data_IF_213842254240
#
_entry.id   IF_213842254240
#
_cell.length_a   1.000
_cell.length_b   1.000
_cell.length_c   1.000
_cell.angle_alpha   90.00
_cell.angle_beta   90.00
_cell.angle_gamma   90.00
#
_symmetry.space_group_name_H-M   'P 1'
#
loop_
_entity.id
_entity.type
_entity.pdbx_description
1 polymer ?
#
# COMPACT_ATOMS: atom_id res chain seq x y z
N UNK A 1 -11.40 29.38 13.83
CA UNK A 1 -10.46 29.02 13.56
C UNK A 1 -9.99 27.36 12.53
N UNK A 2 -9.62 27.31 11.61
CA UNK A 2 -9.47 25.87 10.91
C UNK A 2 -8.34 25.31 11.15
N UNK A 3 -8.30 23.80 11.81
CA UNK A 3 -6.88 23.40 11.82
C UNK A 3 -6.48 23.00 11.01
N UNK A 4 -5.52 22.91 10.59
CA UNK A 4 -3.98 23.10 9.94
C UNK A 4 -2.75 21.94 10.39
N UNK A 5 -2.38 21.07 9.66
CA UNK A 5 -1.28 20.37 10.29
C UNK A 5 -0.29 19.70 8.88
N UNK A 6 0.91 20.41 9.48
CA UNK A 6 2.04 19.54 8.57
C UNK A 6 3.44 18.47 9.33
N UNK A 7 3.03 17.53 8.65
CA UNK A 7 3.59 16.38 9.41
C UNK A 7 4.87 15.80 8.75
N UNK A 8 5.85 15.33 9.10
CA UNK A 8 6.95 14.94 8.71
C UNK A 8 6.92 13.30 8.73
N UNK A 9 7.59 13.03 8.21
CA UNK A 9 7.64 10.81 8.63
C UNK A 9 8.88 10.24 7.76
N UNK A 10 9.36 9.52 8.62
CA UNK A 10 10.39 8.84 7.87
C UNK A 10 10.23 7.57 8.87
N UNK A 11 11.09 6.47 7.12
CA UNK A 11 10.90 4.95 7.72
C UNK A 11 12.06 4.82 6.92
N UNK A 12 12.49 3.45 7.77
CA UNK A 12 13.86 3.17 7.30
C UNK A 12 14.09 1.52 7.89
N UNK A 13 14.91 0.45 7.47
CA UNK A 13 15.06 -0.41 8.34
C UNK A 13 16.19 -1.35 7.36
N UNK A 14 16.86 -2.66 7.59
CA UNK A 14 17.88 -2.91 7.28
C UNK A 14 16.69 -4.47 6.27
N UNK A 15 17.42 -3.97 5.20
CA UNK A 15 16.99 -5.33 4.43
C UNK A 15 17.86 -6.26 4.09
N UNK A 16 17.36 -7.64 4.34
CA UNK A 16 18.28 -9.02 3.97
C UNK A 16 17.64 -9.44 2.79
N UNK A 17 18.62 -9.93 2.34
CA UNK A 17 18.16 -11.12 1.41
C UNK A 17 19.10 -12.28 1.19
N UNK A 18 18.94 -13.57 1.29
CA UNK A 18 19.21 -14.46 1.40
C UNK A 18 18.78 -15.66 0.27
N UNK A 19 19.04 -16.22 0.01
CA UNK A 19 19.11 -17.78 -0.43
C UNK A 19 20.41 -18.89 -0.45
N UNK A 20 19.50 -20.15 -0.44
CA UNK A 20 20.47 -21.17 -0.06
C UNK A 20 20.49 -21.87 -1.67
N UNK A 21 21.79 -21.87 -2.09
CA UNK A 21 22.30 -22.69 -3.40
C UNK A 21 21.72 -24.07 -2.89
N UNK A 22 21.89 -24.84 -1.88
CA UNK A 22 21.67 -26.08 -2.10
C UNK A 22 20.87 -26.81 -2.27
N UNK A 23 19.82 -25.62 -2.24
CA UNK A 23 18.44 -26.49 -2.48
C UNK A 23 17.71 -25.89 -4.01
N UNK A 24 18.98 -25.19 -4.81
CA UNK A 24 18.45 -24.55 -6.08
C UNK A 24 18.30 -25.56 -7.11
N UNK A 25 17.78 -26.00 -8.18
CA UNK A 25 17.72 -26.62 -8.95
C UNK A 25 18.13 -25.90 -9.99
N UNK A 26 18.30 -25.71 -11.17
CA UNK A 26 18.95 -25.02 -12.50
C UNK A 26 18.85 -26.20 -13.44
N UNK A 27 18.20 -25.39 -14.58
CA UNK A 27 18.20 -26.28 -15.87
C UNK A 27 19.02 -26.46 -16.80
N UNK A 28 20.48 -26.27 -16.17
CA UNK A 28 21.72 -26.50 -16.18
C UNK A 28 22.14 -28.38 -15.72
N UNK A 29 21.26 -28.57 -14.70
CA UNK A 29 21.01 -30.09 -13.99
C UNK A 29 20.14 -30.72 -14.80
N UNK A 30 19.68 -30.66 -15.77
CA UNK A 30 18.73 -30.96 -16.98
C UNK A 30 19.83 -31.81 -18.09
N UNK A 31 19.97 -32.85 -17.76
CA UNK A 31 20.25 -33.69 -18.73
C UNK A 31 20.26 -33.76 -20.22
N UNK A 32 18.68 -33.32 -20.25
CA UNK A 32 17.74 -33.77 -21.79
C UNK A 32 16.72 -34.89 -20.95
N UNK A 33 16.86 -35.77 -20.58
CA UNK A 33 16.32 -36.86 -19.79
C UNK A 33 15.62 -36.67 -18.61
N UNK A 34 16.38 -36.43 -17.86
CA UNK A 34 15.84 -36.68 -16.37
C UNK A 34 17.30 -35.62 -15.88
N UNK A 35 16.48 -35.16 -14.39
CA UNK A 35 17.61 -34.11 -13.06
C UNK A 35 18.64 -34.61 -12.99
N UNK A 36 19.39 -34.32 -12.98
CA UNK A 36 20.92 -35.32 -12.70
C UNK A 36 21.64 -34.06 -11.53
N UNK A 37 21.79 -34.22 -10.20
CA UNK A 37 22.32 -33.30 -9.18
C UNK A 37 23.92 -33.28 -9.16
N UNK A 38 24.58 -34.55 -10.15
CA UNK A 38 26.05 -33.80 -10.10
C UNK A 38 26.32 -32.98 -10.84
N UNK A 39 25.65 -32.62 -12.21
CA UNK A 39 25.79 -31.55 -13.16
C UNK A 39 26.11 -30.05 -12.23
N UNK A 40 27.02 -29.44 -12.62
CA UNK A 40 27.15 -28.30 -11.76
C UNK A 40 25.49 -27.18 -12.31
N UNK A 41 25.52 -26.03 -11.50
CA UNK A 41 24.40 -25.33 -11.59
C UNK A 41 24.37 -24.59 -12.85
N UNK A 42 25.76 -24.35 -13.40
CA UNK A 42 25.91 -23.52 -14.48
C UNK A 42 25.78 -21.57 -14.19
N UNK A 43 25.59 -21.70 -13.17
CA UNK A 43 25.48 -20.07 -12.23
C UNK A 43 26.71 -20.11 -11.45
N UNK A 44 27.20 -18.76 -11.93
CA UNK A 44 28.53 -18.05 -11.16
C UNK A 44 27.88 -16.86 -10.77
N UNK A 45 27.48 -17.61 -9.08
CA UNK A 45 26.76 -16.44 -8.04
C UNK A 45 28.34 -15.81 -6.91
N UNK A 46 28.67 -15.03 -7.20
CA UNK A 46 29.58 -14.40 -5.83
C UNK A 46 29.30 -14.67 -4.55
N UNK A 47 27.85 -14.27 -4.18
CA UNK A 47 27.77 -14.40 -2.73
C UNK A 47 25.64 -14.66 -3.23
N UNK A 48 25.59 -15.75 -2.08
CA UNK A 48 24.27 -15.76 -1.91
C UNK A 48 23.35 -15.25 -0.31
N UNK A 49 24.16 -14.07 0.01
CA UNK A 49 23.20 -13.18 0.49
C UNK A 49 24.10 -11.67 0.73
N UNK A 50 22.79 -11.37 0.78
CA UNK A 50 23.50 -9.43 1.13
C UNK A 50 22.57 -8.61 1.57
N UNK A 51 22.79 -7.68 2.37
CA UNK A 51 22.10 -6.73 3.06
C UNK A 51 22.12 -5.04 2.73
N UNK A 52 21.43 -4.30 2.83
CA UNK A 52 21.32 -3.42 2.89
C UNK A 52 20.53 -2.24 3.15
N UNK A 53 20.90 -1.24 3.90
CA UNK A 53 19.69 -0.40 4.73
C UNK A 53 18.66 -0.35 3.93
N UNK A 54 17.35 0.37 3.63
CA UNK A 54 17.04 0.83 3.19
C UNK A 54 16.22 2.39 3.78
N UNK A 55 15.42 2.92 3.13
CA UNK A 55 14.90 4.64 3.99
C UNK A 55 14.08 4.99 2.81
N UNK A 56 13.36 5.32 3.45
CA UNK A 56 11.79 6.50 2.71
C UNK A 56 11.49 7.74 3.62
N UNK A 57 10.74 8.99 3.13
CA UNK A 57 11.09 10.33 4.20
C UNK A 57 9.61 10.71 3.12
N UNK A 58 8.73 11.27 4.10
CA UNK A 58 7.55 12.15 3.61
C UNK A 58 6.71 12.77 4.50
N UNK A 59 6.11 13.37 3.63
CA UNK A 59 5.16 14.51 4.28
C UNK A 59 3.90 14.73 3.98
N UNK A 60 3.09 15.20 4.69
CA UNK A 60 1.61 15.30 4.60
C UNK A 60 1.33 16.37 5.43
N UNK A 61 0.53 17.41 4.62
CA UNK A 61 -0.80 18.13 4.57
C UNK A 61 -2.18 17.44 5.53
N UNK A 62 -2.68 17.96 5.98
CA UNK A 62 -3.91 17.74 6.57
C UNK A 62 -4.93 19.43 6.85
N UNK A 63 -5.85 19.58 6.50
CA UNK A 63 -7.10 20.80 6.73
C UNK A 63 -8.06 19.92 6.68
N UNK A 64 -9.08 21.06 8.07
CA UNK A 64 -10.74 21.11 7.84
C UNK A 64 -11.18 22.19 6.43
N UNK A 65 -11.86 21.72 5.90
CA UNK A 65 -12.67 22.40 4.75
C UNK A 65 -13.38 23.01 5.06
N UNK A 66 -14.27 24.12 5.21
CA UNK A 66 -15.32 24.40 4.84
C UNK A 66 -15.93 24.94 6.52
N UNK A 67 -17.33 24.87 6.57
CA UNK A 67 -17.95 25.42 8.18
C UNK A 67 -17.51 24.46 9.22
N UNK A 68 -18.03 22.52 8.53
CA UNK A 68 -18.47 21.45 9.12
C UNK A 68 -16.71 21.14 9.45
N UNK A 69 -16.73 20.65 11.02
CA UNK A 69 -15.34 20.33 11.00
C UNK A 69 -15.27 18.65 10.32
N UNK A 70 -16.12 18.17 10.35
CA UNK A 70 -15.87 16.35 9.50
C UNK A 70 -15.39 16.47 8.18
N UNK A 71 -15.18 17.95 7.49
CA UNK A 71 -15.13 17.77 6.15
C UNK A 71 -13.12 17.71 6.14
N UNK A 72 -12.54 16.85 5.77
CA UNK A 72 -11.42 17.02 5.47
C UNK A 72 -10.52 16.88 4.49
N UNK A 73 -9.14 17.37 4.11
CA UNK A 73 -8.43 17.44 2.98
C UNK A 73 -7.24 16.81 3.54
N UNK A 74 -6.50 16.14 2.63
CA UNK A 74 -5.17 15.65 2.92
C UNK A 74 -4.57 16.09 1.51
N UNK A 75 -3.19 16.25 1.44
CA UNK A 75 -2.01 15.80 0.43
C UNK A 75 -0.67 15.44 0.88
N UNK A 76 -0.49 14.79 0.23
CA UNK A 76 1.14 13.99 1.12
C UNK A 76 1.84 13.59 -0.28
N UNK A 77 3.38 13.69 -0.08
CA UNK A 77 4.05 13.57 -1.01
C UNK A 77 5.23 12.02 -0.25
N UNK A 78 5.58 10.75 -0.67
CA UNK A 78 6.80 10.16 0.00
C UNK A 78 7.53 9.86 -1.23
N UNK A 79 8.93 10.17 -0.76
CA UNK A 79 9.92 9.36 -1.42
C UNK A 79 10.89 7.80 -0.91
N UNK A 80 10.37 7.06 -1.94
CA UNK A 80 10.69 5.84 -1.24
C UNK A 80 12.80 5.50 -1.76
N UNK A 81 13.55 4.50 -1.28
CA UNK A 81 14.18 4.00 -1.68
C UNK A 81 15.01 5.04 -1.79
N UNK A 82 15.40 6.15 -1.37
CA UNK A 82 16.47 7.12 -1.58
C UNK A 82 17.79 7.31 -1.50
N UNK A 83 18.35 5.92 -0.92
CA UNK A 83 19.45 5.57 -1.24
C UNK A 83 20.14 4.80 -2.03
N UNK A 84 19.56 4.20 -2.87
CA UNK A 84 19.00 3.85 -4.38
C UNK A 84 20.39 2.69 -4.45
N UNK A 85 20.44 1.77 -3.34
CA UNK A 85 21.12 0.97 -3.34
C UNK A 85 21.73 -0.06 -4.30
N UNK A 86 23.17 -0.05 -5.10
CA UNK A 86 23.04 -0.36 -6.43
C UNK A 86 23.30 -1.84 -5.93
N UNK A 87 22.67 -2.79 -4.70
CA UNK A 87 22.89 -4.08 -4.71
C UNK A 87 21.69 -5.35 -4.80
N UNK A 88 21.08 -4.75 -6.02
CA UNK A 88 19.44 -5.53 -6.15
C UNK A 88 19.69 -6.80 -6.71
N UNK A 89 21.35 -7.39 -7.05
CA UNK A 89 21.39 -8.50 -7.59
C UNK A 89 22.48 -8.91 -6.86
N UNK A 90 22.29 -10.73 -7.07
CA UNK A 90 23.70 -11.97 -6.40
C UNK A 90 24.49 -11.86 -7.49
N UNK A 91 24.49 -11.53 -8.50
CA UNK A 91 25.79 -11.03 -9.36
C UNK A 91 26.51 -9.84 -9.44
N UNK A 92 27.86 -9.71 -9.19
CA UNK A 92 28.59 -8.58 -9.20
C UNK A 92 28.72 -7.85 -10.51
N UNK A 93 28.23 -8.21 -11.57
CA UNK A 93 28.47 -7.23 -12.94
C UNK A 93 27.62 -6.65 -13.34
N UNK A 94 25.90 -6.63 -12.09
CA UNK A 94 24.98 -5.95 -13.07
C UNK A 94 24.69 -5.04 -11.44
N UNK A 95 24.81 -3.77 -12.03
CA UNK A 95 24.12 -2.73 -11.89
C UNK A 95 22.55 -2.33 -11.56
N UNK A 96 22.21 -3.35 -10.93
CA UNK A 96 20.86 -3.23 -10.87
C UNK A 96 20.45 -2.33 -9.41
N UNK A 97 19.99 -0.97 -9.80
CA UNK A 97 19.93 -0.34 -8.76
C UNK A 97 18.44 0.09 -8.28
N UNK A 98 17.95 -0.37 -7.14
CA UNK A 98 16.80 -0.21 -7.16
C UNK A 98 16.17 1.97 -6.96
N UNK A 99 15.06 1.77 -8.39
CA UNK A 99 15.02 2.55 -8.86
C UNK A 99 14.19 3.34 -7.41
N UNK A 100 14.09 4.97 -7.20
CA UNK A 100 13.83 5.24 -6.17
C UNK A 100 12.05 6.07 -6.94
N UNK A 101 11.39 5.54 -5.63
CA UNK A 101 9.81 5.65 -6.16
C UNK A 101 9.23 7.20 -5.55
N UNK A 102 8.36 7.81 -6.07
CA UNK A 102 7.80 8.62 -5.58
C UNK A 102 6.39 8.64 -5.85
N UNK A 103 5.45 8.66 -4.55
CA UNK A 103 4.20 8.40 -4.42
C UNK A 103 3.34 9.87 -3.99
N UNK A 104 2.16 10.76 -4.59
CA UNK A 104 1.97 11.36 -4.29
C UNK A 104 0.44 11.36 -4.06
N UNK A 105 0.26 11.29 -2.55
CA UNK A 105 -1.46 10.80 -1.99
C UNK A 105 -2.05 12.09 -2.19
N UNK A 106 -3.55 12.03 -2.18
CA UNK A 106 -4.58 13.17 -1.94
C UNK A 106 -5.81 12.24 -1.80
N UNK A 107 -6.59 13.34 -0.88
CA UNK A 107 -7.69 12.62 -0.53
C UNK A 107 -8.90 13.87 0.07
N UNK A 108 -10.01 13.34 0.02
CA UNK A 108 -11.05 14.96 0.70
C UNK A 108 -12.13 14.20 1.28
N UNK A 109 -12.45 13.97 2.69
CA UNK A 109 -13.68 13.94 3.29
C UNK A 109 -14.78 14.63 3.18
N UNK A 110 -15.83 14.20 2.71
CA UNK A 110 -16.93 15.20 2.59
C UNK A 110 -18.13 14.32 3.27
N UNK A 111 -18.79 14.85 4.20
CA UNK A 111 -20.13 14.82 5.25
C UNK A 111 -21.43 14.80 3.58
N UNK A 112 -21.97 13.67 3.51
CA UNK A 112 -23.35 13.80 2.70
C UNK A 112 -24.13 13.97 3.08
N UNK A 113 -24.59 13.60 4.29
CA UNK A 113 -25.77 13.54 5.88
C UNK A 113 -25.18 13.32 7.21
N UNK A 114 -26.10 13.70 7.96
CA UNK A 114 -25.46 13.27 9.04
C UNK A 114 -25.29 11.77 9.52
N UNK A 115 -25.50 10.88 9.07
CA UNK A 115 -24.70 9.80 9.47
C UNK A 115 -24.16 8.98 8.10
N UNK A 116 -23.70 9.70 6.69
CA UNK A 116 -22.74 9.34 5.99
C UNK A 116 -21.87 10.60 5.42
N UNK A 117 -20.66 9.92 5.08
CA UNK A 117 -19.93 10.77 4.08
C UNK A 117 -19.02 9.94 3.28
N UNK A 118 -18.58 10.81 2.37
CA UNK A 118 -18.04 10.36 1.33
C UNK A 118 -16.03 11.02 1.13
N UNK A 119 -15.73 9.69 0.96
CA UNK A 119 -14.20 9.69 1.21
C UNK A 119 -13.66 9.47 -0.22
N UNK A 120 -12.80 10.70 -1.18
CA UNK A 120 -12.19 10.50 -2.30
C UNK A 120 -10.88 10.42 -1.85
N UNK A 121 -10.03 9.68 -3.03
CA UNK A 121 -9.08 9.47 -2.32
C UNK A 121 -8.49 9.18 -4.34
N UNK A 122 -7.15 9.75 -4.49
CA UNK A 122 -6.54 9.82 -5.49
C UNK A 122 -4.41 9.37 -5.40
N UNK A 123 -3.68 8.40 -5.39
CA UNK A 123 -2.52 7.91 -5.15
C UNK A 123 -1.77 7.56 -6.80
N UNK A 124 -0.89 8.69 -6.82
CA UNK A 124 0.26 9.13 -8.07
C UNK A 124 1.05 8.35 -7.69
N UNK A 125 1.49 7.13 -8.49
CA UNK A 125 3.34 6.52 -8.28
C UNK A 125 3.97 6.47 -9.30
N UNK A 126 5.21 6.95 -9.18
CA UNK A 126 6.24 6.73 -10.36
C UNK A 126 7.12 6.34 -9.67
N UNK A 127 8.07 5.12 -10.37
CA UNK A 127 9.18 4.49 -10.23
C UNK A 127 9.86 4.56 -11.27
N UNK A 128 10.75 5.00 -11.93
CA UNK A 128 11.68 5.39 -13.01
C UNK A 128 10.99 5.66 -13.83
N UNK A 129 10.72 4.75 -15.19
CA UNK A 129 9.68 5.08 -16.39
C UNK A 129 8.18 4.54 -15.87
N UNK A 130 7.79 3.77 -15.21
CA UNK A 130 6.93 3.11 -14.56
C UNK A 130 5.86 4.03 -13.88
N UNK A 131 4.70 4.42 -14.32
CA UNK A 131 3.95 4.97 -13.61
C UNK A 131 2.49 4.23 -13.26
N UNK A 132 2.02 4.65 -12.12
CA UNK A 132 0.55 3.89 -11.99
C UNK A 132 -0.08 5.03 -11.00
N UNK A 133 -1.64 5.34 -11.57
CA UNK A 133 -2.40 6.21 -11.30
C UNK A 133 -3.43 5.32 -10.26
N UNK A 134 -3.76 5.38 -9.23
CA UNK A 134 -4.99 4.68 -8.58
C UNK A 134 -6.02 5.75 -8.12
N UNK A 135 -6.88 6.14 -8.24
CA UNK A 135 -8.31 7.05 -8.15
C UNK A 135 -9.46 6.47 -7.95
N UNK A 136 -10.06 6.74 -6.76
CA UNK A 136 -11.70 6.28 -6.03
C UNK A 136 -12.25 6.62 -4.91
N UNK A 137 -13.48 6.46 -4.93
CA UNK A 137 -14.54 6.89 -4.03
C UNK A 137 -15.06 5.53 -2.93
N UNK A 138 -15.20 5.97 -1.71
CA UNK A 138 -15.73 5.04 -0.49
C UNK A 138 -17.27 6.42 0.29
N UNK A 139 -18.00 5.17 -0.06
CA UNK A 139 -19.29 6.15 0.96
C UNK A 139 -18.64 5.53 2.21
N UNK A 140 -19.64 5.90 3.22
CA UNK A 140 -19.04 5.39 4.31
C UNK A 140 -20.52 5.69 4.88
N UNK A 141 -21.14 5.22 5.81
CA UNK A 141 -22.74 5.04 6.42
C UNK A 141 -22.17 4.66 7.98
N UNK A 142 -23.04 5.29 8.91
CA UNK A 142 -22.76 5.44 10.83
C UNK A 142 -24.15 4.66 10.78
N UNK A 143 -23.75 3.00 11.24
CA UNK A 143 -24.94 2.59 11.02
C UNK A 143 -25.73 2.31 12.72
N UNK A 144 -25.27 3.05 13.97
CA UNK A 144 -25.34 3.65 15.10
C UNK A 144 -25.70 4.86 15.52
N UNK A 145 -25.65 5.10 16.68
CA UNK A 145 -25.67 6.78 17.27
C UNK A 145 -24.47 7.65 16.37
N UNK A 146 -24.71 8.90 15.93
CA UNK A 146 -24.16 9.72 15.47
C UNK A 146 -22.88 10.02 15.96
N UNK A 147 -23.02 10.38 17.43
CA UNK A 147 -21.92 10.90 18.55
C UNK A 147 -20.71 10.02 18.94
N UNK A 148 -21.12 8.88 19.06
CA UNK A 148 -20.00 7.31 18.95
C UNK A 148 -20.35 6.12 18.11
N UNK A 149 -20.33 6.40 16.78
CA UNK A 149 -20.96 5.23 15.68
C UNK A 149 -19.78 3.60 16.18
N UNK A 150 -20.37 2.78 16.90
CA UNK A 150 -19.55 1.00 17.02
C UNK A 150 -19.66 0.45 15.51
N UNK A 151 -20.71 0.50 14.35
CA UNK A 151 -20.70 -0.02 13.25
C UNK A 151 -20.70 0.76 12.42
N UNK A 152 -19.49 0.49 11.31
CA UNK A 152 -19.47 1.20 9.55
C UNK A 152 -19.49 0.52 8.71
N UNK A 153 -20.73 0.63 7.80
CA UNK A 153 -20.29 0.16 6.43
C UNK A 153 -20.05 1.13 5.47
N UNK A 154 -18.62 0.69 4.94
CA UNK A 154 -17.89 1.46 3.26
C UNK A 154 -18.39 0.69 2.61
N UNK A 155 -18.62 1.54 1.70
CA UNK A 155 -18.37 0.43 0.13
C UNK A 155 -18.32 1.67 -0.84
N UNK A 156 -17.32 1.36 -2.15
CA UNK A 156 -16.69 1.90 -3.29
C UNK A 156 -16.46 1.58 -4.51
N UNK A 157 -15.17 1.76 -4.92
CA UNK A 157 -14.85 1.66 -6.11
C UNK A 157 -13.63 2.49 -6.39
N UNK A 158 -12.18 2.16 -6.50
CA UNK A 158 -11.26 2.73 -7.17
C UNK A 158 -10.83 2.44 -8.76
N UNK A 159 -10.37 2.88 -9.98
CA UNK A 159 -9.87 2.69 -10.54
C UNK A 159 -8.60 2.86 -10.76
N UNK A 160 -7.26 1.67 -11.16
CA UNK A 160 -6.42 1.76 -11.33
C UNK A 160 -6.25 1.97 -12.87
N UNK A 161 -5.88 3.56 -13.57
CA UNK A 161 -6.03 3.87 -14.18
C UNK A 161 -5.13 2.69 -15.59
N UNK A 162 -6.01 2.74 -16.50
CA UNK A 162 -5.58 1.53 -18.13
C UNK A 162 -5.72 0.58 -17.58
N UNK A 163 -5.89 -0.34 -16.26
CA UNK A 163 -5.71 -1.73 -15.74
C UNK A 163 -6.63 -2.20 -15.29
N UNK A 164 -7.36 -1.96 -13.97
CA UNK A 164 -7.99 -2.39 -13.05
C UNK A 164 -9.26 -1.62 -12.57
N UNK A 165 -10.51 -2.42 -12.07
CA UNK A 165 -11.46 -1.42 -11.53
C UNK A 165 -11.50 -2.44 -10.86
N UNK A 166 -11.43 -1.70 -9.31
CA UNK A 166 -11.61 -2.58 -8.36
C UNK A 166 -12.64 -2.41 -7.08
N UNK A 167 -14.16 -2.76 -7.22
CA UNK A 167 -14.98 -3.08 -6.20
C UNK A 167 -14.06 -2.67 -4.52
N UNK A 168 -14.73 -2.32 -3.62
CA UNK A 168 -14.41 -2.43 -2.24
C UNK A 168 -15.58 -2.46 -1.51
N UNK A 169 -15.40 -3.23 -0.42
CA UNK A 169 -16.44 -3.74 0.66
C UNK A 169 -15.70 -3.47 2.07
N UNK A 170 -16.03 -2.33 3.05
CA UNK A 170 -15.39 -2.56 4.24
C UNK A 170 -16.61 -2.98 5.29
N UNK A 171 -16.52 -3.45 6.60
CA UNK A 171 -17.12 -3.64 7.69
C UNK A 171 -16.71 -3.17 8.55
N UNK A 172 -16.47 -2.13 9.15
CA UNK A 172 -16.05 -1.57 10.55
C UNK A 172 -17.05 -1.91 11.81
N UNK A 173 -16.26 -2.90 12.83
CA UNK A 173 -16.91 -3.21 13.98
C UNK A 173 -16.14 -3.10 15.13
N UNK A 174 -15.67 -1.73 15.14
CA UNK A 174 -14.62 -1.15 16.32
C UNK A 174 -14.54 -2.08 17.56
N UNK A 175 -13.52 -2.98 18.17
CA UNK A 175 -11.99 -2.31 17.57
C UNK A 175 -11.68 -3.06 16.30
N UNK A 176 -13.09 -4.10 15.29
CA UNK A 176 -12.40 -4.72 13.97
C UNK A 176 -12.79 -4.28 12.96
N UNK A 177 -12.02 -4.74 11.88
CA UNK A 177 -12.79 -4.30 10.58
C UNK A 177 -12.02 -5.50 9.54
N UNK A 178 -12.99 -5.71 8.84
CA UNK A 178 -13.03 -6.47 7.90
C UNK A 178 -13.38 -5.92 6.60
N UNK A 179 -12.31 -6.15 5.63
CA UNK A 179 -12.39 -5.70 4.16
C UNK A 179 -12.03 -6.46 3.20
N UNK A 180 -13.19 -6.33 1.90
CA UNK A 180 -13.29 -7.40 0.65
C UNK A 180 -12.63 -6.29 -0.19
N UNK A 181 -11.81 -7.06 -1.28
CA UNK A 181 -12.17 -6.38 -2.62
C UNK A 181 -11.69 -7.31 -3.60
N UNK A 182 -11.89 -6.42 -5.01
CA UNK A 182 -11.46 -7.32 -5.84
C UNK A 182 -11.01 -6.52 -7.68
N UNK A 183 -9.91 -7.17 -8.04
CA UNK A 183 -9.38 -6.51 -9.33
C UNK A 183 -10.01 -7.12 -10.36
N UNK A 184 -10.88 -6.55 -11.07
CA UNK A 184 -11.08 -6.33 -12.26
C UNK A 184 -10.86 -5.67 -13.40
N UNK A 185 -10.01 -6.85 -14.00
CA UNK A 185 -9.26 -6.22 -15.30
C UNK A 185 -9.65 -5.99 -16.09
N UNK A 186 -9.32 -4.62 -16.80
CA UNK A 186 -10.11 -3.47 -18.08
C UNK A 186 -9.28 -3.32 -18.83
N UNK A 187 -7.88 -3.83 -18.80
CA UNK A 187 -6.71 -3.80 -20.23
C UNK A 187 -6.99 -4.58 -21.20
N UNK A 188 -6.16 -4.39 -22.22
CA UNK A 188 -5.59 -5.64 -22.83
C UNK A 188 -5.35 -6.63 -22.81
N UNK A 189 -4.66 -7.08 -20.76
CA UNK A 189 -4.91 -8.36 -20.78
C UNK A 189 -6.18 -8.85 -20.30
N UNK A 190 -7.35 -8.08 -20.54
CA UNK A 190 -8.74 -8.57 -20.06
C UNK A 190 -8.65 -9.89 -20.65
N UNK A 191 -8.39 -9.77 -22.63
CA UNK A 191 -8.75 -10.98 -23.10
C UNK A 191 -7.59 -12.11 -22.60
N UNK A 192 -7.06 -11.88 -21.98
CA UNK A 192 -6.31 -13.29 -21.52
C UNK A 192 -6.23 -13.79 -20.65
N UNK A 193 -6.98 -12.96 -19.09
CA UNK A 193 -7.55 -13.04 -17.95
C UNK A 193 -9.51 -13.30 -18.10
N UNK A 194 -10.01 -12.90 -18.86
CA UNK A 194 -11.18 -12.85 -19.19
C UNK A 194 -11.99 -11.95 -17.79
N UNK A 195 -10.83 -10.89 -18.18
CA UNK A 195 -11.57 -9.77 -16.70
C UNK A 195 -11.55 -9.95 -14.99
N UNK A 196 -10.83 -11.33 -14.97
CA UNK A 196 -10.91 -12.23 -13.57
C UNK A 196 -9.06 -11.17 -13.43
N UNK A 197 -9.27 -10.94 -11.99
CA UNK A 197 -7.92 -10.67 -11.60
C UNK A 197 -8.34 -10.95 -10.03
N UNK A 198 -7.72 -10.64 -8.54
CA UNK A 198 -7.85 -11.22 -7.80
C UNK A 198 -8.70 -10.99 -6.47
N UNK A 199 -9.19 -11.82 -6.05
CA UNK A 199 -10.06 -11.67 -4.58
C UNK A 199 -9.20 -11.27 -3.31
N UNK A 200 -9.23 -10.08 -2.63
CA UNK A 200 -8.34 -9.59 -1.88
C UNK A 200 -9.36 -9.64 -0.40
N UNK A 201 -8.82 -10.01 1.15
CA UNK A 201 -9.49 -9.61 2.03
C UNK A 201 -8.38 -9.34 3.41
N UNK A 202 -8.76 -8.36 4.04
CA UNK A 202 -8.24 -7.49 4.87
C UNK A 202 -8.75 -7.54 6.14
N UNK A 203 -7.99 -7.71 7.47
CA UNK A 203 -8.66 -8.12 8.52
C UNK A 203 -7.74 -6.74 9.86
N UNK A 204 -8.60 -5.80 10.12
CA UNK A 204 -7.77 -4.66 10.95
C UNK A 204 -8.22 -4.84 12.59
N UNK A 205 -7.25 -4.95 13.21
CA UNK A 205 -7.68 -4.97 15.00
C UNK A 205 -6.71 -3.64 15.41
N UNK A 206 -8.22 -2.76 15.88
CA UNK A 206 -7.55 -1.27 16.74
C UNK A 206 -7.73 -0.95 17.69
N UNK A 207 -6.73 -1.37 18.62
CA UNK A 207 -7.18 -1.27 20.19
C UNK A 207 -5.86 0.00 20.93
N UNK A 208 -5.94 1.10 22.19
CA UNK A 208 -5.11 1.64 22.62
C UNK A 208 -4.26 0.19 23.65
N UNK A 209 -3.10 0.56 23.31
CA UNK A 209 -2.09 -0.33 24.39
C UNK A 209 -2.03 0.18 25.86
N UNK A 210 -2.35 1.86 26.32
CA UNK A 210 -2.86 1.99 27.25
C UNK A 210 -4.12 2.48 28.26
N UNK A 211 -4.41 1.65 28.98
CA UNK A 211 -5.98 1.44 29.19
C UNK A 211 -6.41 3.27 29.88
N UNK A 212 -5.52 4.03 30.72
CA UNK A 212 -5.23 5.33 30.84
C UNK A 212 -4.39 6.75 30.44
N UNK A 213 -4.46 6.32 29.09
CA UNK A 213 -4.32 7.41 28.07
C UNK A 213 -5.73 7.66 27.14
N UNK A 214 -6.42 8.88 28.38
CA UNK A 214 -7.57 9.67 27.54
C UNK A 214 -7.61 9.76 26.56
N UNK A 215 -8.31 10.41 25.67
CA UNK A 215 -8.71 11.01 24.07
C UNK A 215 -8.10 12.20 24.38
N UNK A 216 -7.56 12.72 25.08
CA UNK A 216 -6.91 14.74 25.41
C UNK A 216 -5.23 14.26 25.04
N UNK A 217 -4.76 12.98 25.35
CA UNK A 217 -3.27 12.56 24.59
C UNK A 217 -3.33 12.15 23.56
N UNK A 218 -4.11 11.76 23.19
CA UNK A 218 -4.49 11.17 22.02
C UNK A 218 -3.79 11.97 20.77
N UNK A 219 -2.85 11.18 20.63
CA UNK A 219 -2.33 12.20 18.85
C UNK A 219 -3.27 11.70 17.80
N UNK A 220 -3.73 13.20 17.67
CA UNK A 220 -4.86 13.39 16.17
C UNK A 220 -4.46 12.76 15.00
N UNK A 221 -4.56 11.14 15.08
CA UNK A 221 -3.91 10.70 13.75
C UNK A 221 -5.76 10.71 12.87
N UNK A 222 -5.47 12.01 11.43
CA UNK A 222 -6.39 11.94 10.75
C UNK A 222 -6.52 10.89 10.27
N UNK A 223 -8.27 10.05 10.65
CA UNK A 223 -8.83 9.16 9.83
C UNK A 223 -9.39 9.82 8.82
N UNK A 224 -8.91 9.04 7.63
CA UNK A 224 -9.61 9.02 6.30
C UNK A 224 -10.20 8.37 5.75
#
# INVERSE_FOLDING_TARGET
DRNMYLSLGFMGGLVQRRFDMSKVTTNSQYDGTSYNSTLGTGETLANSSYSYFDGTAGLSFNTQMGQDAENNFFAGIAYHHFNKNARNSFYTSSTVDTKPKMVYSMGAKMSATDNAYVTVHADYTQQGTYTELIAGAMLTYRLDDVENPRYFIHGGAFMRLKDALIPVAKLEMRPLAISVSYDANISKLSSASKGRGGFEMGLSYQKYLSRDNTSRDAVRCPRF
#
